data_IF_030555972734
#
_entry.id   IF_030555972734
#
_cell.length_a   1.000
_cell.length_b   1.000
_cell.length_c   1.000
_cell.angle_alpha   90.00
_cell.angle_beta   90.00
_cell.angle_gamma   90.00
#
_symmetry.space_group_name_H-M   'P 1'
#
loop_
_entity.id
_entity.type
_entity.pdbx_description
1 polymer ?
#
# COMPACT_ATOMS: atom_id res chain seq x y z
N UNK A 1 -9.22 13.77 0.54
CA UNK A 1 -9.90 12.98 -1.27
C UNK A 1 -10.92 12.58 -1.13
N UNK A 2 -11.42 11.59 -0.05
CA UNK A 2 -13.07 11.42 -0.13
C UNK A 2 -14.26 12.02 0.30
N UNK A 3 -13.79 12.90 0.69
CA UNK A 3 -14.38 14.30 1.04
C UNK A 3 -14.92 14.97 -0.54
N UNK A 4 -13.92 15.13 -1.57
CA UNK A 4 -14.28 15.77 -2.70
C UNK A 4 -14.62 14.98 -3.21
N UNK A 5 -13.89 13.58 -3.61
CA UNK A 5 -14.87 12.63 -4.42
C UNK A 5 -16.17 12.03 -4.09
N UNK A 6 -17.06 11.74 -3.01
CA UNK A 6 -17.59 11.40 -2.29
C UNK A 6 -19.22 12.29 -3.26
N UNK A 7 -19.19 13.12 -3.46
CA UNK A 7 -20.77 13.83 -4.18
C UNK A 7 -20.63 13.25 -5.69
N UNK A 8 -19.48 12.47 -6.17
CA UNK A 8 -19.25 11.97 -7.41
C UNK A 8 -19.70 10.24 -7.23
N UNK A 9 -20.05 10.01 -5.89
CA UNK A 9 -19.93 8.73 -6.04
C UNK A 9 -18.67 8.01 -6.09
N UNK A 10 -17.63 8.30 -5.78
CA UNK A 10 -16.25 7.54 -5.86
C UNK A 10 -15.77 7.32 -4.97
N UNK A 11 -15.21 5.91 -4.81
CA UNK A 11 -15.14 5.12 -3.28
C UNK A 11 -13.79 5.39 -3.20
N UNK A 12 -13.02 5.91 -1.96
CA UNK A 12 -11.64 5.71 -1.88
C UNK A 12 -11.42 4.53 -0.94
N UNK A 13 -10.46 3.94 -1.56
CA UNK A 13 -9.84 2.93 -0.61
C UNK A 13 -8.09 3.19 -0.29
N UNK A 14 -7.73 3.23 1.17
CA UNK A 14 -6.36 3.05 1.75
C UNK A 14 -6.19 2.49 2.69
N UNK A 15 -4.85 1.94 2.76
CA UNK A 15 -4.16 0.83 3.65
C UNK A 15 -3.44 1.63 4.84
N UNK A 16 -3.21 1.40 6.08
CA UNK A 16 -2.08 1.88 6.93
C UNK A 16 -1.22 1.53 6.73
N UNK A 17 -0.09 2.14 6.14
CA UNK A 17 1.63 1.44 5.92
C UNK A 17 2.30 1.84 7.42
N UNK A 18 1.73 3.08 7.87
CA UNK A 18 2.07 3.09 9.43
C UNK A 18 1.45 3.29 10.41
N UNK A 19 2.01 2.55 11.37
CA UNK A 19 0.92 2.00 12.47
C UNK A 19 0.27 0.72 12.74
N UNK A 20 -0.58 1.20 12.30
CA UNK A 20 -1.99 0.45 12.39
C UNK A 20 -3.48 0.74 11.91
N UNK A 21 -4.05 0.40 11.70
CA UNK A 21 -5.90 0.83 11.52
C UNK A 21 -6.03 1.59 12.27
N UNK A 22 -6.24 1.62 13.57
CA UNK A 22 -6.53 2.56 14.67
C UNK A 22 -5.85 3.57 14.77
N UNK A 23 -4.33 3.56 14.07
CA UNK A 23 -4.06 4.62 14.31
C UNK A 23 -4.16 6.04 13.19
N UNK A 24 -4.23 4.91 11.65
CA UNK A 24 -4.46 5.82 10.74
C UNK A 24 -5.73 5.94 10.82
N UNK A 25 -7.02 5.48 11.43
CA UNK A 25 -8.51 6.25 12.17
C UNK A 25 -8.23 7.71 12.76
N UNK A 26 -7.24 7.48 13.90
CA UNK A 26 -7.11 8.90 14.86
C UNK A 26 -6.26 9.75 13.98
N UNK A 27 -6.02 9.59 12.98
CA UNK A 27 -5.00 10.54 11.49
C UNK A 27 -5.87 11.30 10.81
N UNK A 28 -7.02 10.85 10.44
CA UNK A 28 -8.26 10.92 9.90
C UNK A 28 -9.23 11.89 10.39
N UNK A 29 -9.30 11.53 12.05
CA UNK A 29 -10.16 12.15 13.05
C UNK A 29 -9.55 13.58 12.87
N UNK A 30 -8.38 13.60 13.50
CA UNK A 30 -7.21 14.87 13.15
C UNK A 30 -7.22 16.08 12.13
N UNK A 31 -8.25 15.33 11.11
CA UNK A 31 -7.62 16.13 9.29
C UNK A 31 -9.34 16.55 9.36
N UNK A 32 -10.41 15.74 9.69
CA UNK A 32 -12.24 16.04 9.25
C UNK A 32 -12.88 14.87 10.46
N UNK A 33 -13.72 15.90 11.80
CA UNK A 33 -14.29 15.17 12.33
C UNK A 33 -15.43 14.74 12.05
N UNK A 34 -15.74 14.40 10.87
CA UNK A 34 -16.77 13.62 10.45
C UNK A 34 -16.35 11.94 9.50
N UNK A 35 -16.46 10.60 10.17
CA UNK A 35 -16.00 9.57 9.37
C UNK A 35 -17.01 9.07 8.32
N UNK A 36 -17.66 9.77 7.87
CA UNK A 36 -18.43 9.63 6.64
C UNK A 36 -17.95 9.94 5.57
N UNK A 37 -16.10 11.01 5.99
CA UNK A 37 -15.91 11.71 5.09
C UNK A 37 -14.26 10.79 4.89
N UNK A 38 -14.27 9.21 5.45
CA UNK A 38 -13.23 8.96 5.53
C UNK A 38 -12.87 7.73 4.36
N UNK A 39 -11.82 7.85 3.86
CA UNK A 39 -11.77 6.68 2.86
C UNK A 39 -12.29 5.40 3.90
N UNK A 40 -12.22 4.38 3.15
CA UNK A 40 -12.49 2.81 3.71
C UNK A 40 -11.18 2.37 3.66
N UNK A 41 -11.14 1.87 4.38
CA UNK A 41 -9.93 1.19 5.26
C UNK A 41 -10.00 -0.26 4.71
N UNK A 42 -8.90 -0.64 3.97
CA UNK A 42 -8.53 -2.43 3.88
C UNK A 42 -6.87 -2.78 4.50
N UNK A 43 -7.09 -3.57 4.84
CA UNK A 43 -5.58 -4.41 5.66
C UNK A 43 -5.23 -5.28 4.75
N UNK A 44 -4.19 -5.95 4.96
CA UNK A 44 -3.00 -6.79 4.33
C UNK A 44 -3.23 -7.74 5.42
N UNK A 45 -3.30 -9.09 5.13
CA UNK A 45 -3.61 -10.39 5.60
C UNK A 45 -2.50 -10.40 6.52
N UNK A 46 -1.18 -10.59 6.46
CA UNK A 46 0.24 -10.32 7.42
C UNK A 46 0.50 -8.86 7.49
N UNK A 47 0.68 -8.77 8.70
CA UNK A 47 1.20 -7.24 9.26
C UNK A 47 2.82 -7.00 8.62
N UNK A 48 2.69 -6.13 7.77
CA UNK A 48 3.85 -5.18 7.44
C UNK A 48 4.15 -4.27 7.98
N UNK A 49 5.53 -4.31 8.48
CA UNK A 49 6.27 -3.00 9.34
C UNK A 49 6.69 -1.89 8.88
N UNK A 50 6.29 -0.89 9.33
CA UNK A 50 6.74 -0.08 8.42
C UNK A 50 8.52 0.05 8.25
N UNK A 51 9.06 0.24 7.18
CA UNK A 51 10.26 0.12 6.71
C UNK A 51 11.28 -1.43 7.47
N UNK A 52 10.57 -2.11 7.44
CA UNK A 52 10.89 -3.24 7.90
C UNK A 52 11.02 -3.85 6.49
N UNK A 53 12.20 -4.25 5.93
CA UNK A 53 12.22 -5.57 4.40
C UNK A 53 11.45 -6.73 5.13
N UNK A 54 10.71 -7.27 3.90
CA UNK A 54 9.24 -8.13 4.16
C UNK A 54 9.62 -8.70 2.56
N UNK A 55 9.85 -9.83 2.50
CA UNK A 55 9.91 -10.94 0.99
C UNK A 55 8.55 -10.81 0.18
N UNK A 56 7.54 -10.40 0.94
CA UNK A 56 5.98 -10.22 -0.09
C UNK A 56 6.35 -8.96 -0.52
N UNK A 57 7.07 -7.82 -0.07
CA UNK A 57 6.68 -6.89 -0.63
C UNK A 57 7.76 -6.46 -1.63
N UNK A 58 8.65 -7.11 -1.33
CA UNK A 58 9.91 -7.28 -2.23
C UNK A 58 9.64 -7.77 -3.71
N UNK A 59 8.20 -9.15 -3.53
CA UNK A 59 8.13 -9.74 -4.56
C UNK A 59 7.33 -8.78 -5.49
N UNK A 60 6.17 -8.04 -5.10
CA UNK A 60 5.49 -7.42 -5.50
C UNK A 60 6.34 -6.36 -6.31
N UNK A 61 7.09 -5.99 -5.85
CA UNK A 61 7.98 -4.66 -5.89
C UNK A 61 8.83 -5.05 -8.01
N UNK A 62 9.45 -6.35 -7.25
CA UNK A 62 9.97 -7.07 -8.56
C UNK A 62 8.89 -7.46 -9.97
N UNK A 63 7.87 -7.36 -9.40
CA UNK A 63 6.58 -8.24 -10.24
C UNK A 63 6.48 -7.10 -11.26
N UNK A 64 6.16 -6.08 -10.43
CA UNK A 64 5.55 -4.26 -11.32
C UNK A 64 7.07 -3.78 -12.14
N UNK A 65 8.46 -3.83 -11.40
CA UNK A 65 9.13 -3.43 -12.09
C UNK A 65 9.49 -4.64 -13.08
N UNK A 66 9.35 -5.33 -13.49
CA UNK A 66 9.57 -6.57 -14.49
C UNK A 66 8.59 -5.98 -15.74
N UNK A 67 7.50 -5.24 -15.18
CA UNK A 67 6.40 -4.87 -16.17
C UNK A 67 6.77 -3.10 -16.83
N UNK A 68 7.74 -2.89 -16.59
CA UNK A 68 8.50 -1.17 -16.22
C UNK A 68 7.83 -0.17 -16.07
N UNK A 69 7.24 -0.60 -14.19
CA UNK A 69 6.04 0.25 -13.06
C UNK A 69 6.92 0.50 -12.06
N UNK A 70 8.24 1.21 -11.26
CA UNK A 70 8.61 1.36 -10.40
C UNK A 70 7.38 2.39 -9.60
N UNK A 71 7.29 0.96 -8.41
CA UNK A 71 6.28 1.66 -7.24
C UNK A 71 7.41 1.93 -5.69
N UNK A 72 6.93 2.68 -5.04
CA UNK A 72 7.83 2.74 -3.53
C UNK A 72 7.65 0.97 -2.67
N UNK A 73 8.56 0.77 -2.26
CA UNK A 73 8.43 0.10 -1.34
C UNK A 73 7.82 -0.17 0.40
N UNK A 74 7.84 1.33 0.36
CA UNK A 74 6.76 1.47 1.61
C UNK A 74 5.42 2.06 1.71
N UNK A 75 4.62 2.54 0.42
CA UNK A 75 3.92 2.67 0.38
C UNK A 75 3.11 2.29 -0.73
N UNK A 76 3.58 2.48 -2.17
CA UNK A 76 2.74 1.30 -2.91
C UNK A 76 2.40 0.10 -2.69
N UNK A 77 3.58 -0.12 -2.90
CA UNK A 77 3.69 -1.98 -2.73
C UNK A 77 2.87 -2.32 -1.59
N UNK A 78 2.49 -1.99 -0.48
CA UNK A 78 2.03 -2.16 0.53
C UNK A 78 0.25 -2.21 0.14
N UNK A 79 0.31 -1.00 -0.23
CA UNK A 79 -1.12 -0.96 -0.81
C UNK A 79 -1.68 -1.90 -1.93
N UNK A 80 -0.57 -2.94 -2.59
CA UNK A 80 -0.75 -2.97 -3.57
C UNK A 80 -0.73 -5.00 -3.00
N UNK A 81 -0.24 -4.79 -1.91
CA UNK A 81 -0.46 -6.06 -1.15
C UNK A 81 -2.23 -6.03 -0.96
N UNK A 82 -2.53 -4.66 -0.12
CA UNK A 82 -3.82 -5.20 0.73
C UNK A 82 -4.56 -4.95 -0.28
N UNK A 83 -4.65 -4.62 -1.50
CA UNK A 83 -5.57 -4.84 -2.60
C UNK A 83 -5.49 -6.36 -3.19
N UNK A 84 -4.94 -7.08 -2.98
CA UNK A 84 -4.39 -8.51 -3.55
C UNK A 84 -5.03 -9.38 -2.50
N UNK A 85 -5.24 -9.06 -0.74
CA UNK A 85 -5.79 -9.97 -0.11
C UNK A 85 -7.46 -9.22 0.15
N UNK A 86 -7.78 -8.29 -0.81
CA UNK A 86 -9.11 -7.96 -0.45
C UNK A 86 -9.49 -7.41 -1.90
N UNK A 87 -9.27 -8.84 -3.05
CA UNK A 87 -10.21 -8.38 -4.01
C UNK A 87 -11.20 -8.69 -4.39
N UNK A 88 -11.57 -9.61 -3.76
CA UNK A 88 -13.28 -9.87 -3.86
C UNK A 88 -14.21 -8.80 -3.69
N UNK A 89 -13.97 -7.56 -2.72
CA UNK A 89 -14.50 -6.73 -2.38
C UNK A 89 -13.97 -5.27 -3.23
N UNK A 90 -12.50 -5.67 -3.88
CA UNK A 90 -12.45 -4.59 -4.66
C UNK A 90 -12.96 -4.97 -6.30
N UNK A 91 -12.73 -5.75 -6.35
CA UNK A 91 -13.77 -6.57 -8.11
C UNK A 91 -15.56 -6.06 -7.85
N UNK A 92 -15.60 -6.05 -6.87
CA UNK A 92 -17.19 -5.53 -6.96
C UNK A 92 -17.38 -4.27 -7.68
N UNK A 93 -16.31 -3.86 -7.29
CA UNK A 93 -16.08 -2.12 -8.19
C UNK A 93 -15.67 -1.88 -9.41
N UNK A 94 -16.93 -1.84 -11.05
CA UNK A 94 -16.20 -1.87 -12.24
C UNK A 94 -15.24 -1.19 -12.92
N UNK A 95 -14.23 0.26 -11.83
CA UNK A 95 -13.43 0.92 -13.05
C UNK A 95 -12.72 1.49 -11.62
N UNK A 96 -11.35 0.88 -11.69
CA UNK A 96 -10.48 1.51 -10.64
C UNK A 96 -9.05 2.36 -11.17
N UNK A 97 -8.93 3.46 -10.30
CA UNK A 97 -8.05 3.84 -10.44
C UNK A 97 -6.96 4.23 -8.94
N UNK A 98 -5.89 3.37 -9.40
CA UNK A 98 -4.16 3.43 -8.58
C UNK A 98 -3.86 4.87 -8.48
N UNK A 99 -3.95 5.47 -7.47
CA UNK A 99 -3.05 6.73 -7.11
C UNK A 99 -1.45 5.85 -6.86
N UNK A 100 -0.33 5.94 -7.14
CA UNK A 100 0.79 6.49 -7.30
C UNK A 100 1.35 7.33 -6.48
N UNK A 101 1.43 7.47 -5.40
CA UNK A 101 2.08 8.27 -4.06
C UNK A 101 3.38 8.59 -4.17
N UNK A 102 3.99 8.52 -5.44
CA UNK A 102 5.67 8.62 -5.23
C UNK A 102 6.51 8.41 -4.67
N UNK A 103 7.50 8.66 -3.59
CA UNK A 103 8.35 8.47 -3.37
C UNK A 103 9.59 7.10 -3.55
N UNK A 104 9.94 7.02 -4.87
CA UNK A 104 10.71 6.05 -5.60
C UNK A 104 12.15 6.77 -5.27
N UNK A 105 12.24 7.44 -5.18
CA UNK A 105 13.29 8.40 -4.37
C UNK A 105 14.25 7.55 -3.25
N UNK A 106 13.32 6.74 -2.15
CA UNK A 106 13.72 6.15 -0.75
C UNK A 106 13.92 4.84 -1.45
N UNK A 107 13.38 3.97 -2.24
CA UNK A 107 13.99 2.64 -2.94
C UNK A 107 14.92 2.75 -2.92
N UNK A 108 16.05 3.61 -3.43
CA UNK A 108 17.73 3.34 -3.11
C UNK A 108 18.14 2.83 -1.86
N UNK A 109 17.62 3.48 -0.65
CA UNK A 109 17.71 3.58 0.59
C UNK A 109 17.55 1.79 1.13
N UNK A 110 16.38 2.08 0.93
CA UNK A 110 15.32 0.56 1.10
C UNK A 110 15.89 -0.47 0.69
N UNK A 111 16.78 -0.46 -1.03
CA UNK A 111 16.98 -1.74 -1.55
C UNK A 111 18.49 -2.28 -0.83
N UNK A 112 19.23 -1.11 0.11
CA UNK A 112 20.66 -1.57 0.43
C UNK A 112 20.02 -1.99 1.59
N UNK A 113 18.93 -1.83 2.28
CA UNK A 113 18.18 -2.81 3.33
C UNK A 113 18.08 -4.35 3.13
N UNK A 114 17.34 -4.07 2.00
CA UNK A 114 17.16 -5.84 0.93
C UNK A 114 18.27 -6.31 1.11
N UNK A 115 19.16 -5.69 0.60
CA UNK A 115 20.48 -6.62 0.33
C UNK A 115 21.24 -6.97 1.83
N UNK A 116 21.30 -6.01 2.75
CA UNK A 116 21.59 -6.57 3.73
C UNK A 116 21.05 -7.66 4.68
N UNK A 117 19.27 -7.96 4.55
CA UNK A 117 19.08 -9.12 5.47
C UNK A 117 18.52 -10.27 4.02
N UNK A 118 19.68 -10.21 3.20
CA UNK A 118 19.99 -11.27 2.19
C UNK A 118 18.07 -11.27 1.62
N UNK A 119 17.40 -10.61 1.49
CA UNK A 119 15.69 -10.77 0.90
C UNK A 119 16.25 -10.78 -0.53
N UNK A 120 16.91 -10.29 -0.98
CA UNK A 120 17.20 -10.65 -2.91
C UNK A 120 17.66 -11.97 -3.27
N UNK A 121 18.19 -12.52 -2.35
CA UNK A 121 18.53 -13.71 -2.53
C UNK A 121 17.73 -14.87 -2.50
N UNK A 122 16.91 -14.95 -1.80
CA UNK A 122 15.62 -15.49 -1.29
C UNK A 122 14.58 -15.82 -1.99
N UNK A 123 14.29 -14.94 -3.23
CA UNK A 123 13.76 -15.03 -4.22
C UNK A 123 14.09 -15.95 -5.41
N UNK A 124 15.27 -16.40 -5.15
CA UNK A 124 16.05 -16.81 -6.43
C UNK A 124 16.50 -18.58 -6.19
N UNK A 125 15.83 -18.87 -4.77
CA UNK A 125 15.72 -19.97 -4.15
C UNK A 125 14.58 -21.19 -3.99
N UNK A 126 14.49 -21.17 -5.39
CA UNK A 126 13.34 -22.54 -5.63
C UNK A 126 11.73 -21.95 -5.99
#
# INVERSE_FOLDING_TARGET
MQYFLKPYNIKVFTTPCVGNKDYLQKQFLRLINDKSYFPQIIETKEKIYFSKPHKLIFKIYREFLDMNIEFDLLYDCVMWQAIADNLDLLFSYKNHLFLHSGGISSNLTQLKRYEFKDIKTLQNAK
#
